data_IF_041404221731
#
_entry.id   IF_041404221731
#
_cell.length_a   1.000
_cell.length_b   1.000
_cell.length_c   1.000
_cell.angle_alpha   90.00
_cell.angle_beta   90.00
_cell.angle_gamma   90.00
#
_symmetry.space_group_name_H-M   'P 1'
#
loop_
_entity.id
_entity.type
_entity.pdbx_description
1 polymer ?
#
# COMPACT_ATOMS: atom_id res chain seq x y z
N UNK A 1 -8.68 -4.06 -15.26
CA UNK A 1 -9.16 -3.16 -14.57
C UNK A 1 -9.63 -3.29 -12.89
N UNK A 2 -8.57 -3.14 -11.62
CA UNK A 2 -8.53 -3.10 -10.80
C UNK A 2 -9.77 -3.16 -9.83
N UNK A 3 -10.55 -3.48 -9.53
CA UNK A 3 -11.68 -3.06 -8.37
C UNK A 3 -11.30 -2.87 -6.84
N UNK A 4 -11.62 -2.51 -5.94
CA UNK A 4 -11.21 -1.63 -4.81
C UNK A 4 -9.99 -2.27 -4.20
N UNK A 5 -9.18 -1.40 -3.61
CA UNK A 5 -7.64 -1.60 -3.19
C UNK A 5 -7.84 -3.19 -1.89
N UNK A 6 -9.34 -3.61 -1.74
CA UNK A 6 -9.05 -4.84 -0.34
C UNK A 6 -8.74 -6.30 -1.52
N UNK A 7 -8.03 -5.63 -2.89
CA UNK A 7 -8.40 -7.41 -3.64
C UNK A 7 -6.99 -7.36 -4.08
N UNK A 8 -5.67 -6.29 -4.53
CA UNK A 8 -4.58 -6.45 -5.39
C UNK A 8 -3.83 -7.75 -5.73
N UNK A 9 -4.63 -8.80 -4.70
CA UNK A 9 -4.31 -10.54 -4.79
C UNK A 9 -5.13 -10.82 -6.13
N UNK A 10 -6.37 -10.65 -5.75
CA UNK A 10 -7.29 -11.15 -6.92
C UNK A 10 -7.68 -10.83 -8.41
N UNK A 11 -6.67 -10.00 -8.75
CA UNK A 11 -6.31 -9.69 -10.04
C UNK A 11 -5.89 -10.71 -10.60
N UNK A 12 -7.15 -11.59 -12.22
CA UNK A 12 -6.56 -13.00 -12.46
C UNK A 12 -4.71 -13.11 -12.61
N UNK A 13 -3.80 -12.32 -12.61
CA UNK A 13 -2.45 -12.41 -13.14
C UNK A 13 -1.76 -12.19 -11.90
N UNK A 14 -2.25 -12.05 -10.56
CA UNK A 14 -1.50 -12.11 -9.26
C UNK A 14 -1.38 -13.40 -9.55
N UNK A 15 0.28 -13.57 -9.32
CA UNK A 15 0.76 -14.96 -9.48
C UNK A 15 0.12 -15.91 -7.96
N UNK A 16 -0.49 -16.58 -8.88
CA UNK A 16 -0.90 -17.68 -7.18
C UNK A 16 -0.12 -18.38 -6.96
N UNK A 17 1.26 -18.39 -6.99
CA UNK A 17 2.48 -18.89 -6.61
C UNK A 17 3.48 -17.73 -5.78
N UNK A 18 2.80 -17.13 -5.97
CA UNK A 18 3.96 -15.53 -5.16
C UNK A 18 3.79 -15.72 -4.08
N UNK A 19 4.99 -16.06 -3.16
CA UNK A 19 5.55 -16.61 -2.00
C UNK A 19 5.23 -15.48 -0.85
N UNK A 20 4.75 -14.19 -1.55
CA UNK A 20 3.97 -13.19 -0.67
C UNK A 20 2.93 -13.27 -0.37
N UNK A 21 1.83 -14.37 -1.03
CA UNK A 21 0.28 -13.82 -1.07
C UNK A 21 -0.11 -14.83 0.29
N UNK A 22 0.47 -15.24 1.33
CA UNK A 22 0.80 -15.12 2.64
C UNK A 22 0.63 -14.01 3.52
N UNK A 23 1.53 -12.90 3.40
CA UNK A 23 1.89 -11.91 3.90
C UNK A 23 0.98 -10.27 3.30
N UNK A 24 0.49 -10.92 2.15
CA UNK A 24 -0.53 -10.28 1.26
C UNK A 24 -1.65 -10.08 2.28
N UNK A 25 -2.63 -11.58 2.23
CA UNK A 25 -3.76 -12.12 3.36
C UNK A 25 -3.48 -11.97 4.91
N UNK A 26 -2.02 -11.85 5.39
CA UNK A 26 -2.06 -11.44 7.24
C UNK A 26 -2.55 -10.15 6.86
N UNK A 27 -1.66 -8.96 6.26
CA UNK A 27 -2.32 -7.99 5.96
C UNK A 27 -3.63 -7.48 6.04
N UNK A 28 -4.31 -7.72 5.33
CA UNK A 28 -5.29 -7.78 5.00
C UNK A 28 -6.01 -7.91 6.44
N UNK A 29 -6.21 -9.58 6.90
CA UNK A 29 -7.01 -9.80 8.02
C UNK A 29 -6.62 -8.54 9.11
N UNK A 30 -5.47 -8.04 9.55
CA UNK A 30 -4.98 -7.21 10.13
C UNK A 30 -5.89 -5.51 10.07
N UNK A 31 -6.24 -5.35 8.92
CA UNK A 31 -6.62 -4.38 8.50
C UNK A 31 -7.89 -4.59 8.92
N UNK A 32 -8.90 -5.28 8.68
CA UNK A 32 -9.85 -6.06 8.63
C UNK A 32 -10.24 -5.52 10.53
N UNK A 33 -9.33 -6.14 11.02
CA UNK A 33 -9.34 -6.18 12.78
C UNK A 33 -9.29 -4.38 13.05
N UNK A 34 -8.40 -3.90 12.28
CA UNK A 34 -7.82 -2.51 12.63
C UNK A 34 -9.54 -1.41 12.55
N UNK A 35 -10.02 -1.93 11.58
CA UNK A 35 -11.17 -1.08 10.98
C UNK A 35 -12.19 -0.98 12.33
N UNK A 36 -12.82 -2.46 12.69
CA UNK A 36 -13.47 -2.44 14.04
C UNK A 36 -12.78 -2.07 15.08
N UNK A 37 -11.05 -1.58 15.40
CA UNK A 37 -11.01 -1.38 16.39
C UNK A 37 -11.22 0.53 16.59
N UNK A 38 -11.47 1.04 17.90
CA UNK A 38 -11.82 2.37 18.51
C UNK A 38 -10.86 3.08 19.55
N UNK A 39 -9.97 2.14 19.82
CA UNK A 39 -9.56 2.95 21.31
C UNK A 39 -7.80 3.17 20.28
N UNK A 40 -7.57 3.15 19.77
CA UNK A 40 -6.40 3.11 18.81
C UNK A 40 -6.10 4.51 18.01
N UNK A 41 -5.35 5.32 17.10
CA UNK A 41 -5.36 5.89 16.21
C UNK A 41 -4.78 5.43 14.83
N UNK A 42 -4.98 4.09 14.83
CA UNK A 42 -4.15 3.54 13.68
C UNK A 42 -3.99 4.08 12.10
N UNK A 43 -2.66 3.79 11.21
CA UNK A 43 -2.60 4.06 9.96
C UNK A 43 -1.85 2.56 9.18
N UNK A 44 -2.17 2.56 8.18
CA UNK A 44 -1.88 1.59 7.62
C UNK A 44 -1.51 1.69 6.02
N UNK A 45 0.50 1.62 6.26
CA UNK A 45 0.52 1.96 4.82
C UNK A 45 0.75 0.44 4.02
N UNK A 46 0.44 0.22 2.72
CA UNK A 46 0.45 -0.66 2.20
C UNK A 46 1.16 -0.20 0.64
N UNK A 47 2.54 -1.13 0.52
CA UNK A 47 3.35 -0.57 -0.77
C UNK A 47 2.26 -1.06 -2.28
N UNK A 48 2.81 -0.34 -3.08
CA UNK A 48 2.77 -0.59 -4.75
C UNK A 48 2.74 -2.03 -4.61
N UNK A 49 2.13 -2.78 -5.68
CA UNK A 49 2.35 -4.07 -6.24
C UNK A 49 3.74 -4.53 -6.51
N UNK A 50 4.43 -3.71 -6.53
CA UNK A 50 6.42 -3.89 -6.52
C UNK A 50 6.96 -2.82 -5.57
N UNK A 51 7.43 -3.30 -4.33
CA UNK A 51 8.69 -2.87 -3.92
C UNK A 51 9.97 -3.18 -3.84
N UNK A 52 10.62 -2.65 -4.19
CA UNK A 52 11.95 -2.48 -4.60
C UNK A 52 13.16 -1.60 -4.35
N UNK A 53 14.57 -1.83 -4.06
CA UNK A 53 15.21 -0.46 -3.78
C UNK A 53 15.41 -0.09 -5.28
N UNK A 54 15.86 1.36 -5.17
CA UNK A 54 15.60 2.69 -6.10
C UNK A 54 16.60 3.39 -5.71
N UNK A 55 15.52 4.91 -6.36
CA UNK A 55 15.94 6.08 -6.08
C UNK A 55 15.39 6.72 -5.05
N UNK A 56 15.39 7.38 -4.28
CA UNK A 56 14.55 8.33 -3.10
C UNK A 56 14.14 9.34 -3.70
N UNK A 57 13.34 9.65 -4.52
CA UNK A 57 13.08 10.55 -5.75
C UNK A 57 12.12 11.69 -4.61
N UNK A 58 11.46 11.02 -3.92
CA UNK A 58 9.99 12.64 -2.87
C UNK A 58 9.36 13.12 -3.79
N UNK A 59 9.11 12.00 -5.00
CA UNK A 59 8.29 12.38 -6.20
C UNK A 59 7.58 11.22 -6.30
N UNK A 60 6.39 10.83 -5.38
CA UNK A 60 4.98 9.78 -5.21
C UNK A 60 3.96 10.42 -5.30
N UNK A 61 2.56 9.96 -5.61
CA UNK A 61 1.67 9.79 -5.11
C UNK A 61 0.96 9.06 -3.81
N UNK A 62 -0.39 9.54 -3.43
CA UNK A 62 -0.72 8.91 -1.97
C UNK A 62 -2.22 8.78 -2.39
N UNK A 63 -2.44 7.86 -2.14
CA UNK A 63 -4.62 7.43 -2.49
C UNK A 63 -4.24 6.58 -1.62
N UNK A 64 -5.77 6.29 -1.17
CA UNK A 64 -6.63 5.46 0.02
C UNK A 64 -6.66 4.12 -0.38
N UNK A 65 -7.62 3.92 -0.92
CA UNK A 65 -8.27 2.68 -1.39
C UNK A 65 -8.38 2.36 -2.95
N UNK A 66 -7.20 2.82 -3.64
CA UNK A 66 -6.92 2.79 -5.08
C UNK A 66 -5.95 2.21 -5.93
N UNK A 67 -5.69 1.28 -6.14
CA UNK A 67 -4.14 0.77 -6.74
C UNK A 67 -3.22 2.34 -7.90
N UNK A 68 -2.68 2.69 -7.17
CA UNK A 68 -1.36 3.38 -8.42
C UNK A 68 -0.98 2.45 -9.17
N UNK A 69 -1.02 3.19 -10.46
CA UNK A 69 -0.43 2.46 -11.57
C UNK A 69 -0.17 3.78 -12.05
N UNK A 70 0.95 3.67 -12.73
CA UNK A 70 1.49 4.60 -13.76
C UNK A 70 0.96 4.48 -15.39
N UNK A 71 1.73 5.48 -16.30
CA UNK A 71 1.01 5.48 -17.36
C UNK A 71 1.09 3.75 -18.41
N UNK A 72 2.34 3.25 -17.84
CA UNK A 72 2.88 1.83 -18.74
C UNK A 72 1.88 0.93 -18.00
N UNK A 73 0.66 1.45 -16.83
CA UNK A 73 0.35 0.21 -16.22
C UNK A 73 0.96 -0.59 -14.89
N UNK A 74 2.06 -0.15 -14.64
CA UNK A 74 2.95 -0.42 -13.90
C UNK A 74 2.51 0.00 -12.09
N UNK A 75 2.33 -0.75 -11.18
CA UNK A 75 2.07 -0.36 -10.01
C UNK A 75 3.93 -0.51 -8.60
N UNK A 76 4.61 0.33 -8.66
CA UNK A 76 5.90 0.22 -8.38
C UNK A 76 5.58 1.68 -7.51
N UNK A 77 6.85 1.26 -6.37
CA UNK A 77 7.31 2.13 -5.56
C UNK A 77 8.60 1.79 -5.56
N UNK A 78 10.17 2.99 -4.86
CA UNK A 78 11.13 2.15 -4.15
C UNK A 78 10.84 1.96 -2.92
N UNK A 79 12.06 1.14 -2.15
CA UNK A 79 12.03 1.12 -0.88
C UNK A 79 12.25 2.85 -0.38
N UNK A 80 13.47 3.08 -0.84
CA UNK A 80 13.59 4.85 -0.36
C UNK A 80 12.26 5.59 -0.08
N UNK A 81 11.84 5.60 -0.93
CA UNK A 81 10.28 6.58 -1.15
C UNK A 81 8.86 5.94 -0.44
N UNK A 82 8.67 5.09 -0.23
CA UNK A 82 8.47 4.15 0.53
C UNK A 82 8.66 4.21 1.92
N UNK A 83 9.56 4.56 2.53
CA UNK A 83 10.20 4.85 3.75
C UNK A 83 9.78 6.52 3.80
N UNK A 84 10.03 6.89 2.92
CA UNK A 84 9.53 8.37 3.13
C UNK A 84 8.38 8.58 3.14
N UNK A 85 7.21 8.00 3.00
CA UNK A 85 5.69 8.23 2.76
C UNK A 85 5.25 8.34 4.07
N UNK A 86 6.24 6.77 4.70
CA UNK A 86 5.69 6.26 6.16
C UNK A 86 6.32 7.73 7.44
N UNK A 87 7.35 8.07 7.08
CA UNK A 87 8.09 9.15 8.10
C UNK A 87 7.36 11.05 7.72
N UNK A 88 6.85 10.54 6.41
CA UNK A 88 6.28 12.09 6.05
C UNK A 88 4.76 11.83 6.88
N UNK A 89 4.13 10.98 7.25
CA UNK A 89 2.94 10.62 7.93
C UNK A 89 3.13 10.24 9.68
N UNK A 90 3.72 9.69 9.91
CA UNK A 90 4.80 10.17 11.13
C UNK A 90 4.97 11.56 11.61
N UNK A 91 5.37 12.63 11.13
CA UNK A 91 5.67 13.91 11.21
C UNK A 91 4.46 14.99 11.13
N UNK A 92 3.74 14.54 10.22
CA UNK A 92 2.31 15.33 9.81
C UNK A 92 1.23 13.75 8.93
N UNK A 93 0.79 13.46 10.69
CA UNK A 93 -0.49 12.73 10.30
C UNK A 93 -1.39 13.15 9.25
N UNK A 94 -2.06 12.37 8.42
CA UNK A 94 -3.18 12.82 7.48
C UNK A 94 -3.80 11.27 6.86
N UNK A 95 -2.96 10.16 7.86
CA UNK A 95 -4.19 9.15 7.09
C UNK A 95 -4.74 8.55 8.61
N UNK A 96 -5.32 8.99 9.65
CA UNK A 96 -5.76 8.63 10.61
C UNK A 96 -6.78 7.43 9.95
N UNK A 97 -6.80 6.52 11.34
CA UNK A 97 -7.66 5.73 11.27
C UNK A 97 -7.80 4.69 9.70
N UNK A 98 -7.14 5.16 8.67
CA UNK A 98 -7.21 4.52 7.23
C UNK A 98 -6.07 3.89 6.47
N UNK A 99 -6.01 3.09 5.91
CA UNK A 99 -4.84 2.42 4.76
C UNK A 99 -5.06 3.71 4.20
N UNK A 100 -3.43 3.98 3.49
CA UNK A 100 -3.18 4.34 1.93
C UNK A 100 -2.03 3.60 1.28
N UNK A 101 -1.57 4.15 0.38
CA UNK A 101 -0.63 3.28 -0.37
C UNK A 101 0.20 4.56 -1.21
N UNK A 102 1.49 4.25 -1.47
CA UNK A 102 2.12 5.18 -2.15
C UNK A 102 2.98 4.14 -3.63
N UNK A 103 3.02 5.39 -4.92
CA UNK A 103 3.64 5.01 -5.92
C UNK A 103 4.00 5.96 -7.14
N UNK A 104 4.40 5.52 -7.96
CA UNK A 104 4.40 6.71 -9.23
C UNK A 104 3.63 6.64 -9.85
#
# INVERSE_FOLDING_TARGET
MCLPANACWMIPDFPPTSQYKPAAMGAQKLLERLRDEKGINWTVLAPSAVIALGERTGKFRLEKDRLLVNEKGESRVSVEDFVMALVDELEIPRFSRTRFTVGY
#
